data_IF_543571767382
#
_entry.id   IF_543571767382
#
_cell.length_a   1.000
_cell.length_b   1.000
_cell.length_c   1.000
_cell.angle_alpha   90.00
_cell.angle_beta   90.00
_cell.angle_gamma   90.00
#
_symmetry.space_group_name_H-M   'P 1'
#
loop_
_entity.id
_entity.type
_entity.pdbx_description
1 polymer ?
#
# COMPACT_ATOMS: atom_id res chain seq x y z
N UNK A 1 -19.66 -7.19 -10.59
CA UNK A 1 -18.85 -5.45 -10.81
C UNK A 1 -17.61 -5.74 -11.39
N UNK A 2 -17.48 -5.01 -12.88
CA UNK A 2 -16.25 -5.05 -13.46
C UNK A 2 -15.20 -3.98 -13.35
N UNK A 3 -14.37 -4.68 -12.58
CA UNK A 3 -13.07 -4.03 -11.78
C UNK A 3 -12.44 -3.25 -13.16
N UNK A 4 -12.94 -1.53 -13.60
CA UNK A 4 -12.42 -1.06 -14.10
C UNK A 4 -10.45 -1.12 -13.76
N UNK A 5 -10.01 -1.83 -14.98
CA UNK A 5 -8.37 -1.61 -14.88
C UNK A 5 -7.82 -0.68 -15.45
N UNK A 6 -8.39 0.16 -15.85
CA UNK A 6 -7.51 0.90 -17.02
C UNK A 6 -6.55 1.93 -16.79
N UNK A 7 -6.25 2.27 -15.46
CA UNK A 7 -5.64 3.08 -15.39
C UNK A 7 -4.30 2.87 -14.92
N UNK A 8 -3.13 2.98 -15.62
CA UNK A 8 -2.01 3.43 -15.20
C UNK A 8 -1.35 4.53 -14.61
N UNK A 9 -0.89 3.96 -13.93
CA UNK A 9 -0.42 5.23 -12.52
C UNK A 9 -0.06 6.62 -13.75
N UNK A 10 -0.65 7.80 -13.20
CA UNK A 10 -0.41 9.11 -13.13
C UNK A 10 1.47 9.62 -12.95
N UNK A 11 1.85 10.30 -13.85
CA UNK A 11 3.18 10.65 -13.29
C UNK A 11 3.20 11.55 -12.26
N UNK A 12 3.75 11.91 -11.09
CA UNK A 12 3.79 12.99 -9.92
C UNK A 12 3.87 13.91 -10.61
N UNK A 13 3.43 14.84 -10.20
CA UNK A 13 3.54 16.57 -10.15
C UNK A 13 3.31 17.41 -9.35
N UNK A 14 3.35 17.31 -8.37
CA UNK A 14 3.76 17.39 -6.94
C UNK A 14 4.86 18.28 -6.86
N UNK A 15 4.95 19.66 -5.93
CA UNK A 15 5.93 20.12 -5.53
C UNK A 15 7.41 19.80 -4.78
N UNK A 16 6.84 18.83 -3.92
CA UNK A 16 8.11 18.45 -3.07
C UNK A 16 7.96 16.59 -3.63
N UNK A 17 9.20 15.92 -4.00
CA UNK A 17 9.68 14.86 -4.26
C UNK A 17 9.79 13.79 -2.82
N UNK A 18 8.63 13.50 -2.57
CA UNK A 18 8.04 12.30 -1.35
C UNK A 18 9.31 11.46 -1.11
N UNK A 19 10.16 11.09 -1.58
CA UNK A 19 11.08 10.26 -1.42
C UNK A 19 12.78 11.32 -0.70
N UNK A 20 12.17 12.54 -0.31
CA UNK A 20 13.15 13.73 0.30
C UNK A 20 12.23 14.32 1.01
N UNK A 21 10.77 14.01 1.32
CA UNK A 21 10.22 14.60 2.49
C UNK A 21 10.37 13.96 3.59
N UNK A 22 10.91 14.66 4.87
CA UNK A 22 11.24 13.76 5.89
C UNK A 22 10.00 13.68 6.75
N UNK A 23 8.34 13.95 5.94
CA UNK A 23 7.05 13.61 6.84
C UNK A 23 6.63 11.75 6.54
N UNK A 24 7.46 11.41 5.52
CA UNK A 24 7.02 10.39 4.95
C UNK A 24 7.94 9.55 5.98
N UNK A 25 7.98 8.00 5.99
CA UNK A 25 8.22 7.20 6.71
C UNK A 25 8.69 6.22 5.06
N UNK A 26 9.88 5.90 5.49
CA UNK A 26 10.92 4.73 4.45
C UNK A 26 11.20 3.16 4.36
N UNK A 27 11.34 2.72 3.34
CA UNK A 27 11.29 1.23 3.68
C UNK A 27 11.69 0.98 2.36
N UNK A 28 12.28 0.05 1.91
CA UNK A 28 13.31 -0.71 0.65
C UNK A 28 12.34 -1.66 0.35
N UNK A 29 12.49 -1.69 -1.32
CA UNK A 29 12.05 -3.06 -2.00
C UNK A 29 13.12 -4.61 -1.09
N UNK A 30 12.16 -5.06 -1.05
CA UNK A 30 12.88 -6.74 -1.11
C UNK A 30 12.46 -7.39 -2.29
N UNK A 31 13.62 -8.47 -2.81
CA UNK A 31 13.45 -9.09 -3.61
C UNK A 31 14.98 -9.62 -3.53
N UNK A 32 14.87 -11.26 -4.03
CA UNK A 32 15.88 -11.96 -4.29
C UNK A 32 16.86 -11.60 -5.51
N UNK A 33 16.88 -10.80 -6.47
CA UNK A 33 17.19 -10.18 -7.32
C UNK A 33 18.37 -9.16 -6.78
N UNK A 34 20.04 -9.39 -7.14
CA UNK A 34 20.82 -8.30 -6.67
C UNK A 34 20.23 -6.76 -6.96
N UNK A 35 20.65 -5.69 -6.23
CA UNK A 35 20.14 -4.53 -6.32
C UNK A 35 20.58 -3.60 -7.24
N UNK A 36 21.78 -3.84 -7.80
CA UNK A 36 22.18 -3.83 -9.13
C UNK A 36 21.20 -3.62 -10.30
N UNK A 37 20.46 -5.02 -10.23
CA UNK A 37 19.48 -5.50 -11.36
C UNK A 37 17.96 -4.98 -11.20
N UNK A 38 17.48 -5.15 -9.97
CA UNK A 38 16.44 -4.58 -9.41
C UNK A 38 16.72 -4.12 -8.07
N UNK A 39 16.20 -3.15 -8.43
CA UNK A 39 16.12 -2.35 -6.75
C UNK A 39 14.83 -1.01 -6.21
N UNK A 40 14.39 -0.91 -4.78
CA UNK A 40 13.36 0.30 -5.06
C UNK A 40 13.54 0.48 -3.59
N UNK A 41 12.61 1.99 -3.28
CA UNK A 41 12.26 2.42 -2.55
C UNK A 41 10.74 2.45 -2.04
N UNK A 42 10.07 2.45 -0.80
CA UNK A 42 8.84 2.70 -0.64
C UNK A 42 8.94 3.93 0.56
N UNK A 43 7.48 4.88 0.50
CA UNK A 43 7.55 5.70 1.04
C UNK A 43 6.31 6.16 2.16
N UNK A 44 6.13 6.35 2.87
CA UNK A 44 4.68 6.55 3.35
C UNK A 44 4.45 7.47 4.22
N UNK A 45 3.02 8.19 4.45
CA UNK A 45 2.61 9.07 4.88
C UNK A 45 1.23 9.37 5.70
N UNK A 46 0.95 9.52 6.72
CA UNK A 46 -0.33 9.39 7.19
C UNK A 46 -0.36 10.80 7.17
N UNK A 47 -2.14 11.13 7.16
CA UNK A 47 -2.49 12.39 6.94
C UNK A 47 -3.92 12.40 7.57
N UNK A 48 -4.49 13.26 8.01
CA UNK A 48 -5.76 13.69 9.09
C UNK A 48 -6.34 14.56 8.02
N UNK A 49 -7.73 15.02 8.34
CA UNK A 49 -8.65 15.47 7.81
C UNK A 49 -8.19 16.94 7.54
N UNK A 50 -7.36 17.70 8.47
CA UNK A 50 -6.90 19.26 8.61
C UNK A 50 -5.53 19.14 7.59
N UNK A 51 -5.16 18.12 6.82
CA UNK A 51 -3.83 17.70 5.95
C UNK A 51 -2.10 17.52 7.23
N UNK A 52 -2.73 17.22 8.63
CA UNK A 52 -1.60 17.39 9.18
C UNK A 52 -1.47 15.91 8.90
N UNK A 53 0.11 15.61 9.65
CA UNK A 53 0.80 14.33 9.78
C UNK A 53 0.48 13.89 11.05
N UNK A 54 -0.28 12.79 11.64
CA UNK A 54 -0.39 12.68 13.24
C UNK A 54 1.04 12.00 13.58
N UNK A 55 0.80 12.88 14.86
CA UNK A 55 2.73 12.56 15.61
C UNK A 55 2.73 11.14 16.26
N UNK A 56 1.69 10.79 16.85
CA UNK A 56 1.17 9.04 17.23
C UNK A 56 0.24 9.06 17.64
N UNK A 57 -1.22 9.69 18.02
CA UNK A 57 -2.17 9.84 18.37
C UNK A 57 -2.87 10.26 17.16
N UNK A 58 -3.96 9.39 16.28
CA UNK A 58 -5.44 9.48 15.95
C UNK A 58 -6.61 9.86 16.43
N UNK A 59 -7.37 10.51 15.76
CA UNK A 59 -8.55 10.57 15.81
C UNK A 59 -9.46 9.27 15.74
N UNK A 60 -10.14 8.28 15.93
CA UNK A 60 -11.28 7.52 14.62
C UNK A 60 -12.56 7.82 14.90
N UNK A 61 -12.71 9.17 15.08
CA UNK A 61 -13.80 9.39 14.87
C UNK A 61 -13.70 10.67 13.26
N UNK A 62 -12.21 10.72 12.90
CA UNK A 62 -12.29 11.67 11.82
C UNK A 62 -11.79 10.54 10.84
N UNK A 63 -11.82 11.14 9.28
CA UNK A 63 -11.27 10.59 7.87
C UNK A 63 -9.98 10.94 8.52
N UNK A 64 -9.20 9.80 7.61
CA UNK A 64 -7.60 10.20 7.08
C UNK A 64 -7.22 9.04 6.16
N UNK A 65 -5.90 8.99 6.18
CA UNK A 65 -5.26 8.43 4.77
C UNK A 65 -3.85 8.33 4.80
N UNK A 66 -3.62 7.16 4.12
CA UNK A 66 -2.13 6.96 3.66
C UNK A 66 -2.21 7.13 2.36
N UNK A 67 -1.10 8.43 1.94
CA UNK A 67 0.04 8.22 0.62
C UNK A 67 1.00 7.34 0.71
N UNK A 68 0.95 6.57 -0.36
CA UNK A 68 2.18 5.66 -0.76
C UNK A 68 2.71 5.78 -1.99
N UNK A 69 4.05 6.08 -2.23
CA UNK A 69 5.05 6.01 -2.83
C UNK A 69 5.81 4.78 -3.26
N UNK A 70 6.08 4.09 -4.24
CA UNK A 70 6.57 3.17 -4.75
C UNK A 70 8.18 3.46 -5.59
N UNK A 71 8.85 3.59 -5.58
CA UNK A 71 9.68 3.80 -7.00
C UNK A 71 11.05 2.76 -7.04
N UNK A 72 10.96 2.13 -8.02
CA UNK A 72 11.54 0.56 -8.64
C UNK A 72 12.96 1.30 -9.45
N UNK A 73 13.82 0.66 -9.48
CA UNK A 73 15.02 1.26 -10.02
C UNK A 73 15.62 -0.20 -10.75
N UNK A 74 16.84 -0.15 -11.61
CA UNK A 74 17.67 -1.06 -12.01
C UNK A 74 17.22 -1.51 -13.85
N UNK A 75 18.28 -2.42 -14.00
CA UNK A 75 18.43 -2.73 -15.37
C UNK A 75 17.28 -3.61 -15.76
N UNK A 76 16.95 -4.24 -14.47
CA UNK A 76 15.41 -5.44 -14.76
C UNK A 76 14.13 -4.76 -14.63
N UNK A 77 13.87 -3.11 -14.44
CA UNK A 77 12.94 -2.89 -14.65
C UNK A 77 11.69 -2.63 -15.83
N UNK A 78 12.09 -2.59 -16.89
CA UNK A 78 11.70 -3.17 -18.04
C UNK A 78 10.95 -4.24 -18.60
N UNK A 79 11.38 -5.32 -17.39
CA UNK A 79 11.35 -6.57 -18.05
C UNK A 79 9.82 -6.95 -16.44
N UNK A 80 8.94 -5.85 -15.76
CA UNK A 80 8.97 -6.71 -14.76
C UNK A 80 7.52 -6.10 -15.46
N UNK A 81 6.60 -6.89 -15.64
CA UNK A 81 4.94 -6.67 -16.02
C UNK A 81 3.94 -7.11 -14.72
N UNK A 82 2.85 -6.98 -14.64
CA UNK A 82 1.92 -7.26 -13.45
C UNK A 82 1.39 -5.92 -13.16
N UNK A 83 0.84 -6.25 -11.38
CA UNK A 83 0.18 -4.93 -10.55
C UNK A 83 1.10 -5.41 -9.27
N UNK A 84 0.43 -3.83 -8.71
CA UNK A 84 0.64 -3.81 -7.25
C UNK A 84 0.14 -3.75 -6.61
N UNK A 85 -0.55 -4.72 -5.58
CA UNK A 85 -1.42 -4.28 -4.53
C UNK A 85 -0.92 -3.68 -3.27
N UNK A 86 -1.23 -2.57 -3.10
CA UNK A 86 -0.66 -1.88 -1.49
C UNK A 86 -2.08 -2.20 -1.11
N UNK A 87 -1.66 -2.13 -0.01
CA UNK A 87 -2.28 -2.13 1.44
C UNK A 87 -1.90 -1.80 2.61
N UNK A 88 -2.68 -1.55 3.72
CA UNK A 88 -2.65 -0.87 4.73
C UNK A 88 -3.13 -2.23 5.92
N UNK A 89 -2.12 -2.64 6.81
CA UNK A 89 -2.12 -3.50 7.88
C UNK A 89 -1.99 -2.76 9.36
N UNK A 90 -2.68 -2.83 9.73
CA UNK A 90 -2.76 -2.21 11.26
C UNK A 90 -3.53 -3.71 12.57
N UNK A 91 -2.36 -4.24 13.26
CA UNK A 91 -2.27 -4.75 14.16
C UNK A 91 -2.81 -4.57 15.60
N UNK A 92 -3.60 -4.96 16.16
CA UNK A 92 -4.37 -4.55 16.91
C UNK A 92 -3.11 -5.24 18.80
N UNK A 93 -2.97 -4.50 19.14
CA UNK A 93 -2.28 -4.36 20.34
C UNK A 93 -2.98 -4.87 21.99
N UNK A 94 -4.09 -4.29 21.58
CA UNK A 94 -5.09 -4.09 22.38
C UNK A 94 -6.21 -5.53 22.73
N UNK A 95 -6.59 -5.46 23.61
CA UNK A 95 -7.82 -6.64 24.25
C UNK A 95 -8.71 -6.62 22.91
N UNK A 96 -9.00 -7.85 22.63
CA UNK A 96 -10.20 -8.20 21.63
C UNK A 96 -9.78 -8.03 19.79
N UNK A 97 -8.56 -7.88 19.57
CA UNK A 97 -7.42 -8.66 19.03
C UNK A 97 -7.89 -8.46 17.38
N UNK A 98 -8.70 -7.50 17.07
CA UNK A 98 -9.28 -7.95 16.01
C UNK A 98 -8.23 -6.79 14.84
N UNK A 99 -7.42 -7.38 14.09
CA UNK A 99 -6.55 -6.80 12.88
C UNK A 99 -7.51 -5.78 12.25
N UNK A 100 -6.94 -5.18 11.41
CA UNK A 100 -7.69 -4.57 10.76
C UNK A 100 -6.68 -4.28 8.74
N UNK A 101 -7.32 -4.29 8.19
CA UNK A 101 -6.74 -4.38 6.72
C UNK A 101 -7.21 -3.25 5.96
N UNK A 102 -7.01 -2.67 5.28
CA UNK A 102 -7.42 -1.88 3.85
C UNK A 102 -6.77 -1.88 2.40
N UNK A 103 -7.37 -1.83 1.52
CA UNK A 103 -6.87 -1.89 0.45
C UNK A 103 -6.86 -0.29 -0.32
N UNK A 104 -6.02 -0.13 -1.22
CA UNK A 104 -5.91 1.23 -2.07
C UNK A 104 -7.05 1.45 -2.93
N UNK A 105 -7.77 3.03 -2.55
CA UNK A 105 -9.19 3.26 -3.00
C UNK A 105 -9.15 2.97 -4.36
N UNK A 106 -8.34 2.80 -5.50
CA UNK A 106 -8.13 2.52 -6.81
C UNK A 106 -8.36 1.04 -7.22
N UNK A 107 -7.57 0.21 -6.13
CA UNK A 107 -7.64 -1.33 -6.36
C UNK A 107 -5.90 -1.37 -6.72
N UNK A 108 -6.28 -2.51 -8.00
CA UNK A 108 -4.32 -2.78 -8.31
C UNK A 108 -3.88 -1.47 -9.17
N UNK A 109 -2.56 -1.63 -8.89
CA UNK A 109 -2.06 -0.20 -9.63
C UNK A 109 -0.83 -0.91 -10.63
N UNK A 110 -1.43 -1.05 -12.22
CA UNK A 110 -0.95 -1.81 -13.07
C UNK A 110 1.03 -1.22 -13.52
N UNK A 111 1.77 -2.28 -13.30
CA UNK A 111 2.98 -2.06 -13.12
C UNK A 111 2.91 -1.47 -14.75
N UNK A 112 4.06 -0.52 -15.30
CA UNK A 112 4.48 0.35 -16.56
C UNK A 112 6.40 -0.13 -16.64
N UNK A 113 6.49 -1.11 -17.40
CA UNK A 113 7.80 -1.70 -17.73
C UNK A 113 8.53 -0.40 -18.70
N UNK A 114 7.96 -0.01 -19.61
CA UNK A 114 8.54 1.56 -20.19
C UNK A 114 8.20 2.90 -19.64
N UNK A 115 7.79 3.00 -18.52
CA UNK A 115 8.00 4.17 -17.14
C UNK A 115 9.29 4.43 -16.34
N UNK A 116 9.20 5.37 -15.25
CA UNK A 116 10.10 5.87 -14.69
C UNK A 116 9.90 4.99 -13.15
N UNK A 117 9.10 3.66 -12.81
CA UNK A 117 9.11 3.10 -12.01
C UNK A 117 9.08 3.34 -11.12
N UNK A 118 7.68 4.73 -11.33
CA UNK A 118 7.14 5.43 -9.87
C UNK A 118 5.83 5.26 -9.45
N UNK A 119 5.45 4.91 -8.63
CA UNK A 119 3.98 4.62 -7.98
C UNK A 119 3.32 4.96 -7.64
N UNK A 120 1.88 5.28 -6.87
CA UNK A 120 1.00 6.16 -6.44
C UNK A 120 0.36 5.47 -5.52
N UNK A 121 0.09 5.45 -4.67
CA UNK A 121 -1.56 5.00 -4.27
C UNK A 121 -1.46 5.50 -3.20
N UNK A 122 -3.35 5.93 -2.48
CA UNK A 122 -3.81 6.11 -1.82
C UNK A 122 -4.45 5.38 -1.00
N UNK A 123 -4.40 5.49 0.05
CA UNK A 123 -5.65 4.81 1.05
C UNK A 123 -6.31 4.85 2.06
N UNK A 124 -7.41 5.45 1.61
CA UNK A 124 -8.55 6.58 2.42
C UNK A 124 -9.25 5.36 3.72
N UNK A 125 -9.19 5.85 4.88
CA UNK A 125 -9.55 5.30 6.07
C UNK A 125 -10.88 6.06 6.80
N UNK A 126 -12.30 5.76 6.21
CA UNK A 126 -13.04 6.82 6.88
C UNK A 126 -13.39 6.89 8.39
N UNK A 127 -14.00 7.74 9.03
CA UNK A 127 -14.47 7.77 10.16
C UNK A 127 -15.17 6.73 11.19
N UNK A 128 -15.26 6.21 12.10
CA UNK A 128 -15.00 5.08 12.60
C UNK A 128 -14.99 3.61 12.27
N UNK A 129 -14.08 3.53 11.24
CA UNK A 129 -14.06 2.39 10.91
C UNK A 129 -12.71 1.28 11.38
N UNK A 130 -11.74 1.86 12.82
CA UNK A 130 -10.89 1.64 13.06
C UNK A 130 -11.46 1.18 14.29
N UNK A 131 -11.72 -0.13 15.09
CA UNK A 131 -12.26 -0.26 16.40
C UNK A 131 -10.96 0.17 17.42
N UNK A 132 -12.17 1.46 18.36
CA UNK A 132 -11.07 1.68 19.48
C UNK A 132 -11.91 1.22 20.45
N UNK A 133 -11.71 0.92 21.76
CA UNK A 133 -11.59 0.53 23.18
C UNK A 133 -12.11 1.67 24.26
N UNK A 134 -12.52 1.40 25.08
CA UNK A 134 -12.83 2.83 25.73
C UNK A 134 -11.63 3.76 26.45
N UNK A 135 -10.21 3.14 26.19
CA UNK A 135 -9.32 4.02 27.07
C UNK A 135 -8.20 4.12 25.70
N UNK A 136 -8.95 3.83 24.75
CA UNK A 136 -8.11 4.08 23.04
C UNK A 136 -7.14 2.47 22.83
N UNK A 137 -7.07 2.44 21.85
CA UNK A 137 -6.30 1.00 21.26
C UNK A 137 -4.82 1.81 20.58
N UNK A 138 -3.92 0.82 20.79
CA UNK A 138 -2.91 0.63 20.36
C UNK A 138 -2.80 0.19 19.42
N UNK A 139 -2.31 0.73 17.94
CA UNK A 139 -2.07 -0.47 16.59
C UNK A 139 -0.58 0.08 16.00
N UNK A 140 -0.12 -1.42 15.40
CA UNK A 140 0.99 -1.58 14.83
C UNK A 140 0.74 -1.18 13.43
N UNK A 141 0.97 -0.23 12.42
CA UNK A 141 0.89 0.26 11.33
C UNK A 141 1.35 0.09 9.88
N UNK A 142 1.24 -0.86 9.11
CA UNK A 142 2.60 -1.34 8.30
C UNK A 142 1.38 -1.25 7.05
N UNK A 143 2.21 -0.26 6.16
CA UNK A 143 2.05 -0.70 4.69
C UNK A 143 2.77 -1.07 3.64
N UNK A 144 1.83 -2.39 3.52
CA UNK A 144 2.63 -2.84 2.28
C UNK A 144 2.55 -3.06 0.67
N UNK A 145 3.56 -2.76 -0.13
CA UNK A 145 3.19 -3.18 -1.81
C UNK A 145 3.91 -4.33 -1.94
N UNK A 146 2.90 -5.44 -2.18
CA UNK A 146 3.26 -6.37 -3.01
C UNK A 146 3.52 -6.35 -4.84
N UNK A 147 3.94 -7.32 -5.44
CA UNK A 147 3.96 -7.32 -6.16
C UNK A 147 2.63 -8.43 -6.74
N UNK A 148 2.09 -7.64 -7.85
CA UNK A 148 1.31 -10.00 -8.24
C UNK A 148 1.70 -9.76 -9.42
N UNK A 149 2.00 -10.88 -9.96
CA UNK A 149 2.46 -11.29 -11.89
C UNK A 149 1.44 -12.75 -12.17
N UNK A 150 1.49 -12.35 -13.21
CA UNK A 150 0.46 -13.50 -13.93
C UNK A 150 1.72 -15.12 -14.40
N UNK A 151 1.73 -15.44 -13.33
CA UNK A 151 2.38 -16.61 -13.70
C UNK A 151 1.05 -17.94 -14.14
N UNK A 152 1.37 -18.10 -15.20
CA UNK A 152 0.11 -19.20 -15.65
C UNK A 152 0.41 -20.61 -14.98
N UNK A 153 0.56 -20.79 -14.04
CA UNK A 153 0.54 -22.84 -13.82
C UNK A 153 0.25 -23.32 -14.89
N UNK A 154 0.81 -24.45 -15.78
CA UNK A 154 0.64 -24.33 -16.34
C UNK A 154 -0.75 -25.34 -16.35
N UNK A 155 -1.92 -24.65 -16.99
CA UNK A 155 -3.30 -25.16 -17.26
C UNK A 155 -2.76 -26.49 -17.71
N UNK A 156 -3.13 -28.04 -17.84
CA UNK A 156 -2.79 -28.76 -18.47
C UNK A 156 -3.10 -28.89 -19.87
N UNK A 157 -2.53 -29.40 -20.59
CA UNK A 157 -2.51 -29.71 -22.37
C UNK A 157 -3.66 -29.49 -22.58
N UNK A 158 -4.55 -28.83 -23.16
CA UNK A 158 -5.52 -28.30 -24.12
C UNK A 158 -6.50 -28.09 -23.39
N UNK A 159 -6.49 -27.04 -22.63
CA UNK A 159 -7.56 -25.70 -22.66
C UNK A 159 -7.61 -24.59 -23.04
N UNK A 160 -8.33 -24.17 -23.52
CA UNK A 160 -8.80 -23.09 -24.24
C UNK A 160 -8.06 -21.49 -23.49
N UNK A 161 -7.37 -21.02 -24.06
CA UNK A 161 -6.97 -19.61 -23.42
C UNK A 161 -8.10 -18.64 -23.37
N UNK A 162 -8.83 -19.14 -22.14
CA UNK A 162 -9.71 -18.39 -20.92
C UNK A 162 -8.97 -16.99 -20.99
N UNK A 163 -9.16 -15.64 -21.12
CA UNK A 163 -9.06 -14.22 -20.91
C UNK A 163 -8.75 -14.31 -19.21
N UNK A 164 -7.55 -14.04 -18.93
CA UNK A 164 -7.31 -14.16 -17.78
C UNK A 164 -7.88 -13.64 -17.03
N UNK A 165 -8.66 -13.84 -15.61
CA UNK A 165 -10.01 -13.12 -14.62
C UNK A 165 -8.65 -12.63 -13.93
N UNK A 166 -9.30 -12.08 -12.98
CA UNK A 166 -8.60 -11.13 -11.40
C UNK A 166 -8.10 -12.13 -10.58
N UNK A 167 -8.44 -13.29 -10.92
CA UNK A 167 -8.43 -14.50 -9.68
C UNK A 167 -6.61 -15.30 -10.40
N UNK A 168 -6.74 -14.76 -11.46
CA UNK A 168 -4.96 -15.50 -11.97
C UNK A 168 -3.64 -14.73 -11.71
N UNK A 169 -4.09 -13.30 -10.66
CA UNK A 169 -2.57 -12.60 -10.05
C UNK A 169 -2.57 -13.41 -9.01
N UNK A 170 -1.20 -13.72 -8.69
CA UNK A 170 0.10 -14.55 -7.36
C UNK A 170 0.79 -13.22 -7.24
N UNK A 171 1.22 -13.45 -5.92
CA UNK A 171 1.92 -13.06 -5.22
C UNK A 171 3.92 -12.91 -6.17
N UNK A 172 4.48 -12.33 -6.36
CA UNK A 172 5.72 -12.09 -7.34
C UNK A 172 6.60 -12.30 -6.27
N UNK A 173 7.65 -12.29 -6.89
CA UNK A 173 9.23 -12.11 -6.05
C UNK A 173 9.57 -10.40 -5.49
N UNK A 174 8.79 -9.92 -5.80
CA UNK A 174 8.75 -8.39 -5.05
C UNK A 174 7.67 -7.72 -3.58
N UNK A 175 8.21 -7.91 -2.73
CA UNK A 175 7.53 -6.77 -2.06
C UNK A 175 8.47 -5.53 -0.79
N UNK A 176 7.72 -4.89 -0.54
CA UNK A 176 8.24 -3.54 0.17
C UNK A 176 7.15 -3.09 1.57
N UNK A 177 7.84 -2.72 2.11
CA UNK A 177 7.08 -2.59 3.54
C UNK A 177 7.51 -1.29 3.81
N UNK A 178 6.43 -0.19 5.01
CA UNK A 178 7.01 0.99 5.63
C UNK A 178 5.92 0.50 6.64
N UNK A 179 7.25 0.27 7.94
CA UNK A 179 6.35 0.30 9.25
C UNK A 179 6.30 2.00 10.14
N UNK A 180 5.01 2.02 10.13
CA UNK A 180 4.80 3.55 11.16
C UNK A 180 5.56 2.81 12.47
N UNK A 181 5.32 4.05 13.63
CA UNK A 181 5.56 3.95 14.67
C UNK A 181 4.36 3.58 15.46
N UNK A 182 4.28 2.68 16.53
CA UNK A 182 3.03 2.35 17.39
C UNK A 182 2.46 3.54 17.44
N UNK A 183 0.84 3.81 17.14
CA UNK A 183 0.10 4.29 17.03
C UNK A 183 -0.94 4.12 17.72
N UNK A 184 -2.04 5.52 18.60
CA UNK A 184 -2.63 4.84 19.57
C UNK A 184 -4.25 5.62 18.89
N UNK A 185 -4.98 4.97 18.62
CA UNK A 185 -6.64 5.37 18.30
C UNK A 185 -7.35 6.00 19.58
N UNK A 186 -8.12 7.32 19.25
CA UNK A 186 -8.94 7.45 20.39
C UNK A 186 -10.45 8.20 19.36
N UNK A 187 -11.18 7.80 20.04
CA UNK A 187 -12.41 8.75 19.92
C UNK A 187 -12.68 9.97 20.81
N UNK A 188 -12.31 11.21 20.19
CA UNK A 188 -13.10 12.30 20.90
C UNK A 188 -14.41 12.17 21.35
N UNK A 189 -15.03 12.55 22.49
CA UNK A 189 -16.42 12.52 23.23
C UNK A 189 -17.02 11.60 23.79
N UNK A 190 -15.97 10.75 24.43
CA UNK A 190 -16.86 9.80 25.33
C UNK A 190 -17.09 10.79 26.23
N UNK A 191 -18.36 11.13 26.71
CA UNK A 191 -18.76 11.77 27.56
C UNK A 191 -18.77 10.94 28.67
N UNK A 192 -18.36 10.79 30.04
CA UNK A 192 -18.66 9.69 31.16
C UNK A 192 -19.98 9.19 31.30
#
# INVERSE_FOLDING_TARGET
MAIDTTQAAAPYSGPVDPFKDPTFRHGEVETDLDRRFLAGDIVARITESDGESPARIIDANEKWHVDVWLQLTGSLLPMICGSLAFRLIAENIGPGGDDYERESDKGLVKLNPCGDGRYHARISVPANDIKVENTGTPYKLVVAATYLTVCPLRKKQGAPYESLGANDLRPGALAAMVNFPMTLFIYEGVEP
#
